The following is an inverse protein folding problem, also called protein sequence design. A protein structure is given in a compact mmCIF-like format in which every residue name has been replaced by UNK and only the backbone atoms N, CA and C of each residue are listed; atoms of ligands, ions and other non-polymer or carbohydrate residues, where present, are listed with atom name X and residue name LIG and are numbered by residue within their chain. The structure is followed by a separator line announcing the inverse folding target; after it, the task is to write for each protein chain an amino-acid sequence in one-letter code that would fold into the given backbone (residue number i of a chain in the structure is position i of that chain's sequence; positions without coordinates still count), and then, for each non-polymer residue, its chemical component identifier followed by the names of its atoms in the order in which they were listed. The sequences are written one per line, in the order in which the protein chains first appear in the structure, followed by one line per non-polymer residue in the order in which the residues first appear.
data_IF_418716009818
#
_entry.id   IF_418716009818
#
_cell.length_a   1.000
_cell.length_b   1.000
_cell.length_c   1.000
_cell.angle_alpha   90.00
_cell.angle_beta   90.00
_cell.angle_gamma   90.00
#
_symmetry.space_group_name_H-M   'P 1'
#
loop_
_entity.id
_entity.type
_entity.pdbx_description
1 polymer ?
#
# COMPACT_ATOMS: atom_id res chain seq x y z
N UNK A 1 8.06 -12.29 -30.85
CA UNK A 1 8.30 -11.54 -29.48
C UNK A 1 7.65 -12.38 -28.39
N UNK A 2 8.78 -12.79 -27.94
CA UNK A 2 8.18 -13.09 -26.28
C UNK A 2 8.30 -12.21 -25.34
N UNK A 3 6.67 -11.70 -24.98
CA UNK A 3 6.51 -10.93 -23.56
C UNK A 3 7.13 -11.84 -22.23
N UNK A 4 8.41 -11.56 -22.00
CA UNK A 4 8.65 -12.16 -20.47
C UNK A 4 7.47 -11.21 -19.33
N UNK A 5 6.88 -12.08 -18.99
CA UNK A 5 5.64 -11.91 -17.83
C UNK A 5 7.01 -11.71 -16.40
N UNK A 6 6.19 -10.59 -16.02
CA UNK A 6 7.03 -10.24 -14.57
C UNK A 6 6.63 -11.54 -13.84
N UNK A 7 7.83 -12.20 -12.92
CA UNK A 7 7.87 -13.06 -11.63
C UNK A 7 7.62 -12.56 -10.93
N UNK A 8 6.48 -12.62 -10.23
CA UNK A 8 6.02 -12.52 -8.82
C UNK A 8 7.24 -13.02 -7.84
N UNK A 9 7.53 -12.09 -6.68
CA UNK A 9 8.46 -13.10 -5.92
C UNK A 9 7.81 -13.22 -4.25
N UNK A 10 8.01 -14.59 -3.92
CA UNK A 10 7.59 -14.74 -2.34
C UNK A 10 8.18 -15.18 -1.44
N UNK A 11 8.21 -14.28 -0.32
CA UNK A 11 8.38 -14.35 1.08
C UNK A 11 8.21 -15.70 1.72
N UNK A 12 8.92 -16.53 2.41
CA UNK A 12 8.48 -17.47 2.81
C UNK A 12 9.11 -17.66 4.70
N UNK A 13 7.71 -17.48 5.59
CA UNK A 13 7.30 -17.27 6.55
C UNK A 13 7.63 -18.93 7.69
N UNK A 14 8.43 -19.75 7.54
CA UNK A 14 8.27 -21.17 7.76
C UNK A 14 8.16 -21.36 9.30
N UNK A 15 7.07 -22.51 9.23
CA UNK A 15 6.58 -23.00 10.45
C UNK A 15 5.31 -21.91 10.80
N UNK A 16 5.16 -21.33 10.20
CA UNK A 16 3.90 -20.36 10.25
C UNK A 16 2.47 -20.47 9.66
N UNK A 17 1.51 -20.28 9.45
CA UNK A 17 0.03 -20.54 8.97
C UNK A 17 -0.35 -18.66 8.65
N UNK A 18 -0.03 -18.65 7.14
CA UNK A 18 -1.06 -17.27 6.79
C UNK A 18 -2.22 -17.24 7.04
N UNK A 19 -2.55 -16.82 8.65
CA UNK A 19 -3.90 -15.62 8.20
C UNK A 19 -4.82 -15.05 7.84
N UNK A 20 -5.51 -14.14 7.57
CA UNK A 20 -6.11 -12.97 7.00
C UNK A 20 -7.60 -13.87 6.65
N UNK A 21 -8.11 -13.14 5.45
CA UNK A 21 -9.28 -13.65 4.70
C UNK A 21 -8.95 -14.44 3.92
N UNK A 22 -10.01 -15.69 3.98
CA UNK A 22 -10.20 -16.50 2.90
C UNK A 22 -10.34 -16.31 1.74
N UNK A 23 -9.97 -17.12 0.50
CA UNK A 23 -10.65 -16.21 -0.59
C UNK A 23 -10.97 -17.81 -1.19
N UNK A 24 -12.52 -17.68 -1.13
CA UNK A 24 -13.00 -19.34 -1.80
C UNK A 24 -13.35 -19.06 -3.26
N UNK A 25 -13.46 -17.69 -3.76
CA UNK A 25 -14.13 -17.63 -4.97
C UNK A 25 -13.03 -16.15 -5.30
N UNK A 26 -12.70 -16.33 -6.39
CA UNK A 26 -11.71 -15.52 -7.07
C UNK A 26 -12.61 -14.09 -7.02
N UNK A 27 -11.83 -12.80 -7.36
CA UNK A 27 -12.78 -11.56 -7.53
C UNK A 27 -13.30 -12.05 -9.16
N UNK A 28 -12.78 -12.53 -9.95
CA UNK A 28 -13.55 -13.04 -11.26
C UNK A 28 -14.92 -13.56 -11.15
N UNK A 29 -14.90 -14.57 -10.12
CA UNK A 29 -15.79 -15.13 -9.89
C UNK A 29 -15.89 -16.42 -10.05
N UNK A 30 -14.90 -16.82 -10.73
CA UNK A 30 -14.10 -18.15 -10.31
C UNK A 30 -13.96 -18.86 -9.47
N UNK A 31 -14.02 -19.84 -9.33
CA UNK A 31 -13.86 -21.28 -8.08
C UNK A 31 -12.15 -20.91 -7.58
N UNK A 32 -11.84 -20.88 -6.21
CA UNK A 32 -10.32 -21.03 -6.31
C UNK A 32 -10.32 -21.97 -5.62
N UNK A 33 -10.76 -23.39 -5.56
CA UNK A 33 -10.58 -24.38 -5.22
C UNK A 33 -10.00 -24.57 -3.76
N UNK A 34 -10.68 -23.69 -2.89
CA UNK A 34 -10.26 -23.43 -1.73
C UNK A 34 -10.55 -25.19 -0.82
N UNK A 35 -9.56 -25.59 -0.79
CA UNK A 35 -9.45 -27.24 0.08
C UNK A 35 -9.88 -28.25 -0.57
N UNK A 36 -10.08 -27.78 -1.92
CA UNK A 36 -10.48 -28.74 -2.95
C UNK A 36 -9.41 -29.44 -3.85
N UNK A 37 -9.24 -28.06 -4.72
CA UNK A 37 -8.62 -28.48 -5.78
C UNK A 37 -6.83 -27.88 -5.44
N UNK A 38 -6.43 -28.88 -4.77
CA UNK A 38 -4.72 -29.23 -4.10
C UNK A 38 -3.87 -28.93 -5.01
N UNK A 39 -2.94 -28.03 -5.44
CA UNK A 39 -1.66 -28.21 -6.41
C UNK A 39 -0.50 -28.42 -5.31
N UNK A 40 0.23 -29.48 -6.09
CA UNK A 40 1.20 -30.16 -5.43
C UNK A 40 2.49 -29.82 -5.53
N UNK A 41 2.59 -28.73 -5.89
CA UNK A 41 4.22 -27.91 -5.92
C UNK A 41 4.06 -26.59 -5.89
N UNK A 42 5.51 -26.18 -5.24
CA UNK A 42 5.18 -25.10 -5.17
C UNK A 42 5.36 -23.50 -6.06
N UNK A 43 5.82 -24.13 -7.27
CA UNK A 43 5.96 -23.57 -8.45
C UNK A 43 4.32 -22.96 -8.81
N UNK A 44 3.50 -23.93 -8.83
CA UNK A 44 1.92 -23.92 -9.37
C UNK A 44 1.03 -22.93 -8.66
N UNK A 45 1.45 -23.58 -6.73
CA UNK A 45 0.90 -22.50 -5.70
C UNK A 45 1.15 -21.00 -6.28
N UNK A 46 2.34 -20.42 -6.58
CA UNK A 46 2.90 -19.45 -6.85
C UNK A 46 2.75 -19.02 -7.99
N UNK A 47 2.33 -19.40 -8.92
CA UNK A 47 1.61 -19.19 -10.88
C UNK A 47 -0.07 -18.75 -9.84
N UNK A 48 -0.28 -19.69 -9.28
CA UNK A 48 -2.05 -19.93 -9.17
C UNK A 48 -2.06 -18.38 -7.96
N UNK A 49 -1.31 -18.17 -7.10
CA UNK A 49 -1.56 -16.68 -6.29
C UNK A 49 -1.28 -15.69 -7.19
N UNK A 50 0.00 -15.50 -8.30
CA UNK A 50 0.42 -14.45 -8.58
C UNK A 50 -0.63 -14.02 -9.65
N UNK A 51 -1.65 -15.03 -10.41
CA UNK A 51 -2.46 -14.58 -11.27
C UNK A 51 -3.74 -13.75 -10.71
N UNK A 52 -3.98 -13.58 -9.51
CA UNK A 52 -4.69 -13.25 -8.82
C UNK A 52 -4.69 -11.98 -8.04
N UNK A 53 -4.60 -10.48 -8.16
CA UNK A 53 -4.17 -9.66 -7.73
C UNK A 53 -4.89 -9.58 -5.97
N UNK A 54 -5.85 -10.18 -5.70
CA UNK A 54 -6.14 -10.36 -4.38
C UNK A 54 -5.84 -11.44 -3.22
N UNK A 55 -4.87 -12.06 -4.08
CA UNK A 55 -4.06 -12.96 -3.32
C UNK A 55 -3.01 -12.58 -3.01
N UNK A 56 -2.94 -12.37 -1.67
CA UNK A 56 -1.58 -11.70 -0.75
C UNK A 56 -0.53 -13.34 -0.50
N UNK A 57 -0.96 -14.41 0.07
CA UNK A 57 -0.30 -15.48 -0.15
C UNK A 57 -0.87 -16.63 -0.32
N UNK A 58 -0.20 -17.74 0.31
CA UNK A 58 -1.07 -19.26 0.52
C UNK A 58 -0.55 -20.08 1.86
N UNK A 59 -1.41 -20.98 2.23
CA UNK A 59 -0.87 -21.77 3.23
C UNK A 59 0.05 -23.32 2.52
N UNK A 60 0.97 -23.44 2.35
CA UNK A 60 1.66 -24.69 2.60
C UNK A 60 1.89 -25.33 3.47
N UNK A 61 1.79 -26.64 3.23
CA UNK A 61 1.45 -27.88 3.87
C UNK A 61 2.56 -28.36 4.12
N UNK A 62 3.50 -29.23 5.17
CA UNK A 62 4.24 -29.96 4.68
C UNK A 62 3.23 -31.37 4.44
N UNK A 63 3.86 -32.19 3.44
CA UNK A 63 3.04 -32.98 2.69
C UNK A 63 3.09 -32.80 1.20
N UNK A 64 3.37 -31.45 1.30
CA UNK A 64 2.97 -30.91 -0.71
C UNK A 64 2.43 -30.53 -1.20
N UNK A 65 1.46 -29.69 -0.21
CA UNK A 65 0.35 -28.68 -1.21
C UNK A 65 0.01 -27.65 -1.06
N UNK A 66 -0.96 -27.27 -1.98
CA UNK A 66 -1.56 -25.65 -1.47
C UNK A 66 -3.39 -25.80 -1.97
N UNK A 67 -3.86 -25.30 -1.53
CA UNK A 67 -4.97 -24.57 -1.97
C UNK A 67 -6.02 -23.92 -0.94
N UNK A 68 -4.80 -23.25 -0.35
CA UNK A 68 -5.48 -22.27 1.09
C UNK A 68 -4.65 -20.67 1.03
N UNK A 69 -5.44 -20.40 -0.03
CA UNK A 69 -5.18 -18.75 -1.13
C UNK A 69 -6.11 -17.87 0.25
N UNK A 70 -5.44 -17.00 0.63
CA UNK A 70 -5.19 -15.75 1.48
C UNK A 70 -5.44 -14.41 0.79
N UNK A 71 -6.50 -13.64 1.14
CA UNK A 71 -6.15 -11.84 0.75
C UNK A 71 -6.15 -11.44 2.24
N UNK A 72 -5.00 -10.20 1.68
CA UNK A 72 -3.88 -9.45 2.64
C UNK A 72 -5.62 -9.23 3.79
N UNK A 73 -5.27 -8.14 4.80
CA UNK A 73 -4.00 -8.47 5.61
C UNK A 73 -3.55 -9.96 6.05
N UNK A 74 -2.38 -10.44 5.56
CA UNK A 74 -1.92 -11.87 6.07
C UNK A 74 -1.54 -11.39 7.60
N UNK A 75 -1.99 -12.01 8.44
CA UNK A 75 -1.14 -12.42 10.08
C UNK A 75 -0.42 -13.80 10.27
N UNK A 76 0.75 -14.16 10.25
CA UNK A 76 1.70 -15.20 9.72
C UNK A 76 1.51 -15.69 11.37
N UNK A 77 0.93 -16.66 12.22
CA UNK A 77 0.94 -17.63 12.80
C UNK A 77 2.09 -18.33 13.11
N UNK A 78 2.31 -19.37 14.53
CA UNK A 78 3.41 -20.17 14.41
C UNK A 78 2.10 -21.25 14.69
N UNK A 79 2.50 -22.37 12.99
CA UNK A 79 1.72 -23.48 13.30
C UNK A 79 2.38 -24.58 12.71
N UNK A 80 2.97 -25.71 13.53
CA UNK A 80 3.94 -26.65 12.69
C UNK A 80 3.58 -27.41 11.45
N UNK A 81 4.09 -27.74 10.91
CA UNK A 81 3.64 -28.24 9.57
C UNK A 81 3.14 -27.06 8.32
N UNK A 82 3.35 -26.37 8.51
CA UNK A 82 2.78 -25.05 7.74
C UNK A 82 3.78 -24.14 7.92
N UNK A 83 3.77 -23.97 6.18
CA UNK A 83 4.86 -22.71 5.58
C UNK A 83 3.85 -21.22 4.70
N UNK A 84 3.80 -20.44 5.80
CA UNK A 84 2.77 -19.21 5.06
C UNK A 84 4.19 -18.98 4.01
N UNK A 85 3.55 -18.46 2.65
CA UNK A 85 3.88 -17.95 1.52
C UNK A 85 3.22 -16.68 1.46
N UNK A 86 4.24 -15.84 1.48
CA UNK A 86 3.84 -14.69 1.25
C UNK A 86 4.02 -13.70 0.26
N UNK A 87 2.83 -13.35 -0.63
CA UNK A 87 3.45 -12.77 -2.26
C UNK A 87 4.33 -11.53 -2.02
N UNK A 88 5.23 -11.58 -2.67
CA UNK A 88 6.24 -10.24 -2.38
C UNK A 88 6.18 -9.66 -3.81
N UNK A 89 5.96 -8.60 -3.79
CA UNK A 89 6.11 -7.48 -5.01
C UNK A 89 6.85 -6.11 -4.56
N UNK A 90 7.08 -5.80 -5.99
CA UNK A 90 8.45 -4.85 -5.98
C UNK A 90 7.56 -3.84 -5.54
N UNK A 91 7.77 -2.56 -4.40
CA UNK A 91 6.76 -1.46 -4.07
C UNK A 91 7.23 -0.20 -5.46
N UNK A 92 6.68 0.03 -6.29
CA UNK A 92 6.88 1.42 -7.46
C UNK A 92 6.20 2.16 -6.31
N UNK A 93 7.06 3.56 -6.20
CA UNK A 93 6.10 4.94 -5.90
C UNK A 93 5.25 5.58 -6.86
N UNK A 94 4.04 5.36 -7.11
CA UNK A 94 3.11 6.48 -7.25
C UNK A 94 2.85 7.47 -6.97
N UNK A 95 3.16 8.45 -7.60
CA UNK A 95 3.18 9.87 -7.57
C UNK A 95 2.09 10.39 -8.33
N UNK A 96 0.77 10.00 -7.94
CA UNK A 96 -1.21 11.06 -8.95
C UNK A 96 -0.30 12.24 -9.14
N UNK A 97 -0.81 12.79 -9.93
CA UNK A 97 -0.48 14.51 -10.08
C UNK A 97 -1.97 14.93 -9.45
N UNK A 98 -1.78 15.98 -9.18
CA UNK A 98 -2.53 17.25 -7.97
C UNK A 98 -3.91 17.08 -8.56
N UNK A 99 -4.59 16.65 -9.46
CA UNK A 99 -5.41 16.38 -10.15
C UNK A 99 -6.57 14.79 -9.47
N UNK A 100 -5.77 14.22 -9.18
CA UNK A 100 -5.92 13.38 -8.56
C UNK A 100 -6.06 13.05 -7.44
N UNK A 101 -5.84 14.51 -6.59
CA UNK A 101 -6.04 14.73 -5.06
C UNK A 101 -6.63 15.47 -4.53
N UNK A 102 -7.11 15.72 -3.36
CA UNK A 102 -8.58 16.25 -2.31
C UNK A 102 -7.45 16.59 -1.03
N UNK A 103 -8.00 17.58 -0.43
CA UNK A 103 -7.69 18.13 0.69
C UNK A 103 -9.35 18.45 1.50
N UNK A 104 -8.96 18.22 2.87
CA UNK A 104 -10.38 19.00 3.45
C UNK A 104 -9.99 20.18 3.61
N UNK A 105 -9.59 20.88 3.60
CA UNK A 105 -8.81 22.47 3.68
C UNK A 105 -7.29 22.42 3.07
N UNK A 106 -7.60 24.03 2.25
CA UNK A 106 -5.99 24.06 1.70
C UNK A 106 -5.63 25.91 2.37
N UNK A 107 -4.37 26.25 2.90
CA UNK A 107 -3.86 27.21 3.21
C UNK A 107 -4.80 28.54 2.32
N UNK A 108 -5.32 29.59 2.16
CA UNK A 108 -5.82 30.90 1.46
C UNK A 108 -6.70 29.94 0.49
N UNK A 109 -7.23 28.73 0.61
CA UNK A 109 -7.82 28.69 -0.59
C UNK A 109 -8.00 28.49 -1.68
N UNK A 110 -5.99 28.32 -1.86
CA UNK A 110 -5.65 27.73 -3.68
C UNK A 110 -6.20 26.96 -4.04
N UNK A 111 -5.98 27.06 -5.32
CA UNK A 111 -6.07 26.02 -6.30
C UNK A 111 -5.45 24.67 -6.13
N UNK A 112 -6.11 23.04 -6.72
CA UNK A 112 -4.89 22.25 -6.86
C UNK A 112 -4.51 22.27 -7.99
N UNK A 113 -2.86 22.47 -7.49
CA UNK A 113 -1.41 22.65 -8.22
C UNK A 113 -1.12 24.10 -7.82
N UNK A 114 -1.57 24.80 -7.75
CA UNK A 114 -0.60 26.17 -7.09
C UNK A 114 -0.89 26.10 -5.76
N UNK A 115 0.50 26.81 -5.22
CA UNK A 115 0.79 27.43 -3.87
C UNK A 115 0.82 26.13 -2.91
N UNK A 116 0.33 26.04 -1.71
CA UNK A 116 -0.28 25.25 -0.63
C UNK A 116 -1.07 24.14 -0.73
N UNK A 117 -1.47 23.87 -2.19
CA UNK A 117 -2.02 22.60 -3.12
C UNK A 117 -1.23 22.23 -4.00
N UNK A 118 0.24 22.31 -3.51
CA UNK A 118 1.03 21.00 -4.50
C UNK A 118 1.77 19.92 -3.46
N UNK A 119 1.07 18.69 -3.41
CA UNK A 119 1.31 17.45 -2.55
C UNK A 119 2.15 17.03 -3.31
N UNK A 120 2.44 16.82 -3.87
CA UNK A 120 3.48 16.20 -5.31
C UNK A 120 4.47 16.09 -4.53
N UNK A 121 5.44 14.35 -4.15
CA UNK A 121 6.52 14.61 -3.78
C UNK A 121 7.46 15.36 -5.26
N UNK A 122 8.63 15.86 -4.35
CA UNK A 122 9.72 17.02 -4.98
C UNK A 122 8.95 17.95 -5.81
N UNK A 123 7.90 18.10 -5.41
CA UNK A 123 7.51 19.50 -6.00
C UNK A 123 7.78 20.85 -5.03
N UNK A 124 8.36 22.09 -5.35
CA UNK A 124 8.88 23.23 -5.03
C UNK A 124 7.99 23.63 -3.68
N UNK A 125 7.07 23.27 -3.85
CA UNK A 125 5.91 23.54 -2.35
C UNK A 125 5.35 22.39 -1.95
N UNK A 126 4.67 22.73 -1.07
CA UNK A 126 3.88 21.38 -0.23
C UNK A 126 2.31 21.31 -0.16
N UNK A 127 1.72 20.53 0.26
CA UNK A 127 0.18 20.55 0.42
C UNK A 127 0.69 21.52 1.84
N UNK A 128 -0.65 22.41 2.44
CA UNK A 128 -0.85 23.14 3.91
C UNK A 128 -2.05 23.00 4.04
N UNK A 129 -2.50 22.67 5.10
CA UNK A 129 -4.16 22.98 5.33
C UNK A 129 -4.41 24.41 5.89
N UNK A 130 -6.11 24.79 6.04
CA UNK A 130 -6.05 26.12 5.95
C UNK A 130 -5.44 26.29 7.34
N UNK A 131 -5.78 25.28 8.32
CA UNK A 131 -5.64 25.65 9.68
C UNK A 131 -4.39 24.34 10.45
N UNK A 132 -4.02 25.17 11.10
CA UNK A 132 -2.56 23.88 11.83
C UNK A 132 -3.46 23.14 12.79
N UNK A 133 -4.17 21.96 12.83
CA UNK A 133 -4.93 21.28 13.58
C UNK A 133 -4.89 19.89 13.58
N UNK A 134 -5.42 19.01 13.96
CA UNK A 134 -5.89 17.57 14.09
C UNK A 134 -6.95 17.53 13.09
N UNK A 135 -7.16 16.80 12.54
CA UNK A 135 -8.22 16.17 11.81
C UNK A 135 -8.04 16.77 10.05
N UNK A 136 -7.56 17.74 9.96
CA UNK A 136 -7.04 17.86 8.46
C UNK A 136 -6.38 16.92 7.82
N UNK A 137 -6.45 16.44 6.49
CA UNK A 137 -6.65 15.10 5.52
C UNK A 137 -6.06 15.63 4.80
N UNK A 138 -5.31 14.96 3.86
CA UNK A 138 -5.26 14.56 2.14
C UNK A 138 -5.34 13.34 1.54
N UNK A 139 -5.73 13.66 0.45
CA UNK A 139 -6.55 12.17 -0.17
C UNK A 139 -6.11 11.99 -1.70
N UNK A 140 -5.60 10.67 -2.08
CA UNK A 140 -5.09 10.58 -3.23
C UNK A 140 -5.84 9.41 -3.40
N UNK A 141 -6.32 9.46 -4.95
CA UNK A 141 -6.62 8.83 -6.03
C UNK A 141 -5.62 7.72 -6.98
N UNK A 142 -5.73 6.80 -6.52
CA UNK A 142 -4.24 5.79 -7.49
C UNK A 142 -5.14 5.43 -8.87
N UNK A 143 -6.66 5.81 -8.96
CA UNK A 143 -7.05 6.06 -10.32
C UNK A 143 -8.03 4.29 -10.45
N UNK A 144 -7.49 3.19 -10.06
CA UNK A 144 -7.63 2.13 -9.50
C UNK A 144 -7.52 1.27 -8.72
N UNK A 145 -8.40 0.56 -8.29
CA UNK A 145 -7.82 -0.41 -6.81
C UNK A 145 -6.69 -1.09 -6.94
N UNK A 146 -5.61 -0.99 -6.06
CA UNK A 146 -4.35 -1.63 -5.90
C UNK A 146 -3.93 -2.01 -4.81
N UNK A 147 -2.95 -3.08 -4.52
CA UNK A 147 -2.68 -3.51 -3.57
C UNK A 147 -1.67 -2.52 -2.82
N UNK A 148 -1.63 -1.83 -1.70
CA UNK A 148 -1.00 -0.49 -1.42
C UNK A 148 -0.30 -1.29 -0.46
N UNK A 149 1.13 -0.88 -0.57
CA UNK A 149 2.14 -1.56 0.32
C UNK A 149 2.83 -0.22 1.60
N UNK A 150 2.60 1.04 1.35
CA UNK A 150 2.66 2.11 2.48
C UNK A 150 2.80 3.38 1.29
N UNK A 151 4.00 4.10 1.79
CA UNK A 151 3.71 5.71 1.53
C UNK A 151 4.83 6.31 1.45
N UNK A 152 5.39 7.18 0.93
CA UNK A 152 6.32 7.96 1.21
C UNK A 152 6.02 9.42 1.45
N UNK A 153 7.15 10.12 2.23
CA UNK A 153 6.80 11.55 2.68
C UNK A 153 7.37 12.14 3.09
N UNK A 154 7.44 13.48 2.31
CA UNK A 154 8.61 14.14 2.39
C UNK A 154 7.64 15.64 3.20
N UNK A 155 8.80 16.74 3.65
CA UNK A 155 8.51 17.94 3.92
C UNK A 155 8.19 19.00 2.70
N UNK A 156 8.12 20.10 3.27
CA UNK A 156 7.92 21.73 2.42
C UNK A 156 9.12 21.74 1.84
N UNK A 157 9.40 22.01 0.73
CA UNK A 157 10.74 22.17 0.07
C UNK A 157 10.97 24.14 0.56
N UNK A 158 10.26 25.10 0.49
CA UNK A 158 10.34 25.91 0.43
C UNK A 158 10.01 27.06 1.99
N UNK A 159 10.15 25.94 2.99
CA UNK A 159 10.16 26.61 4.14
C UNK A 159 10.19 25.18 5.50
N UNK A 160 10.34 25.71 6.26
CA UNK A 160 11.23 24.52 7.20
C UNK A 160 10.31 23.84 8.16
N UNK A 161 8.80 23.27 7.37
CA UNK A 161 7.70 22.41 7.93
C UNK A 161 7.33 21.62 7.40
N UNK A 162 6.76 20.38 8.26
CA UNK A 162 6.55 18.83 8.30
C UNK A 162 5.80 18.42 9.01
N UNK A 163 5.19 17.69 8.90
CA UNK A 163 4.44 16.30 9.30
C UNK A 163 5.66 15.21 9.59
N UNK A 164 5.53 15.25 11.04
CA UNK A 164 6.29 14.40 12.23
C UNK A 164 5.90 12.84 12.41
N UNK A 165 4.29 12.96 12.37
CA UNK A 165 3.51 11.89 12.53
C UNK A 165 2.07 11.77 11.76
N UNK A 166 1.37 10.75 11.58
CA UNK A 166 0.05 10.39 10.94
C UNK A 166 -0.34 9.85 11.22
N UNK A 167 -1.71 9.42 10.85
CA UNK A 167 -2.63 8.13 10.66
C UNK A 167 -2.96 7.95 9.22
N UNK A 168 -3.53 6.50 8.53
CA UNK A 168 -3.63 6.25 7.36
C UNK A 168 -5.04 5.49 7.41
N UNK A 169 -5.96 5.94 6.49
CA UNK A 169 -6.97 5.26 6.53
C UNK A 169 -6.80 5.00 4.19
N UNK A 170 -7.37 3.96 4.34
CA UNK A 170 -8.17 3.62 2.86
C UNK A 170 -9.07 3.41 2.37
N UNK A 171 -9.17 3.15 1.11
CA UNK A 171 -11.08 3.16 0.91
C UNK A 171 -10.60 2.46 -0.74
N UNK A 172 -11.70 1.50 -1.00
CA UNK A 172 -12.20 1.01 -2.33
C UNK A 172 -12.91 1.91 -2.87
N UNK A 173 -13.95 2.91 -2.59
CA UNK A 173 -14.94 3.70 -3.28
C UNK A 173 -14.54 4.95 -2.52
N UNK A 174 -14.08 5.49 -1.58
CA UNK A 174 -14.14 6.90 -1.00
C UNK A 174 -14.66 6.82 -0.62
N UNK A 175 -15.85 6.65 0.09
CA UNK A 175 -16.66 6.48 0.61
C UNK A 175 -17.21 5.65 2.20
N UNK A 176 -16.36 4.76 2.39
CA UNK A 176 -16.30 4.07 3.03
C UNK A 176 -14.78 3.93 3.46
N UNK A 177 -14.33 4.21 4.67
CA UNK A 177 -13.21 4.32 5.39
C UNK A 177 -12.26 3.18 6.38
N UNK A 178 -11.15 2.10 6.01
CA UNK A 178 -10.70 1.47 7.64
C UNK A 178 -9.00 1.83 7.37
N UNK A 179 -8.86 2.47 8.44
CA UNK A 179 -7.68 2.63 9.26
C UNK A 179 -6.63 1.32 9.28
N UNK A 180 -5.26 2.43 8.47
CA UNK A 180 -4.03 0.75 8.84
C UNK A 180 -3.52 1.59 9.89
N UNK A 181 -3.17 0.09 10.66
CA UNK A 181 -2.56 0.15 12.00
C UNK A 181 -1.40 0.74 12.17
N UNK A 182 -0.94 2.06 12.65
CA UNK A 182 0.47 2.68 12.61
C UNK A 182 0.86 2.26 14.11
N UNK A 183 2.42 2.45 14.15
CA UNK A 183 2.46 3.83 14.18
C UNK A 183 3.50 3.79 12.67
N UNK A 184 2.95 5.12 12.19
CA UNK A 184 3.96 5.90 11.23
C UNK A 184 4.61 7.06 11.96
N UNK A 185 5.86 7.05 11.54
CA UNK A 185 6.72 8.30 11.61
C UNK A 185 6.58 9.10 9.89
N UNK A 186 6.39 10.29 10.16
CA UNK A 186 6.72 11.22 8.70
C UNK A 186 8.26 11.70 8.79
N UNK A 187 8.03 12.97 8.13
CA UNK A 187 9.48 13.71 7.84
C UNK A 187 10.35 14.08 8.85
N UNK A 188 11.81 13.74 8.88
CA UNK A 188 12.50 14.61 9.86
C UNK A 188 13.14 15.70 9.41
N UNK A 189 12.71 16.63 8.26
CA UNK A 189 12.89 17.36 7.58
C UNK A 189 12.71 18.06 6.50
N UNK A 190 12.55 19.30 5.80
CA UNK A 190 12.10 19.86 4.38
C UNK A 190 11.82 18.88 3.34
N UNK A 191 12.90 18.45 2.82
CA UNK A 191 13.21 17.56 1.55
C UNK A 191 13.51 16.32 1.76
N UNK A 192 14.22 15.60 2.72
CA UNK A 192 13.99 14.07 2.66
C UNK A 192 12.86 13.37 2.72
N UNK A 193 12.87 12.57 1.89
CA UNK A 193 12.58 11.58 1.96
C UNK A 193 11.97 10.57 2.65
N UNK A 194 10.76 10.60 3.50
CA UNK A 194 10.78 9.16 4.12
C UNK A 194 9.73 8.23 3.71
N UNK A 195 10.50 6.47 3.59
CA UNK A 195 9.44 5.64 3.20
C UNK A 195 8.88 5.11 4.27
N UNK A 196 7.73 4.79 4.40
CA UNK A 196 6.74 3.92 5.78
C UNK A 196 6.00 2.87 5.04
N UNK A 197 6.79 1.86 5.06
CA UNK A 197 5.77 0.48 4.44
C UNK A 197 5.28 0.26 5.66
N UNK A 198 3.80 -0.81 5.07
CA UNK A 198 3.22 -1.47 6.12
C UNK A 198 3.06 -3.17 5.61
N UNK A 199 3.05 -3.86 6.32
CA UNK A 199 2.77 -5.36 6.27
C UNK A 199 1.65 -5.45 7.21
N UNK A 200 0.53 -6.23 6.47
CA UNK A 200 0.61 -6.59 5.10
C UNK A 200 0.29 -5.43 4.35
N UNK A 201 0.03 -5.95 3.14
CA UNK A 201 -0.83 -4.88 1.91
C UNK A 201 -2.21 -4.65 1.84
N UNK A 202 -2.70 -3.33 1.78
CA UNK A 202 -4.29 -3.45 1.78
C UNK A 202 -4.75 -3.21 0.51
N UNK A 203 -5.77 -3.72 -0.08
CA UNK A 203 -6.17 -3.52 -1.68
C UNK A 203 -7.21 -2.24 -1.56
N UNK A 204 -7.21 -1.03 -1.67
CA UNK A 204 -7.58 0.12 -1.91
C UNK A 204 -7.43 0.96 -3.47
N UNK A 205 -8.42 2.03 -3.61
CA UNK A 205 -7.69 2.69 -4.81
C UNK A 205 -7.80 4.40 -3.88
N UNK A 206 -8.10 4.63 -2.86
CA UNK A 206 -8.04 6.07 -2.36
C UNK A 206 -7.26 5.68 -0.69
N UNK A 207 -6.29 6.47 -1.25
CA UNK A 207 -5.14 6.46 0.63
C UNK A 207 -5.53 8.30 0.77
N UNK A 208 -5.85 8.10 2.13
CA UNK A 208 -6.08 9.24 2.91
C UNK A 208 -5.42 9.21 3.95
N UNK A 209 -4.80 10.54 4.00
CA UNK A 209 -3.33 10.70 5.30
C UNK A 209 -3.77 12.14 6.75
N UNK A 210 -3.53 11.67 7.53
CA UNK A 210 -4.28 12.58 8.62
C UNK A 210 -2.95 13.20 9.39
N UNK A 211 -2.40 14.11 9.17
CA UNK A 211 -1.53 14.61 10.29
C UNK A 211 -1.85 14.68 12.04
N UNK A 212 -1.11 14.71 12.47
CA UNK A 212 -0.90 14.59 13.91
C UNK A 212 -0.55 15.05 14.70
N UNK A 213 1.03 15.14 14.14
CA UNK A 213 1.98 15.76 14.77
C UNK A 213 2.96 16.76 13.35
N UNK A 214 3.39 18.06 13.52
CA UNK A 214 4.38 18.26 12.68
C UNK A 214 5.49 19.17 13.54
N UNK A 215 6.27 19.47 12.87
CA UNK A 215 7.32 20.79 12.81
C UNK A 215 7.03 21.96 12.03
N UNK A 216 7.03 23.25 12.51
CA UNK A 216 6.84 24.23 11.87
C UNK A 216 5.40 25.13 12.54
N UNK A 217 4.88 25.80 11.44
CA UNK A 217 3.26 26.40 11.75
C UNK A 217 2.52 25.57 11.37
N UNK A 218 2.47 24.97 10.15
CA UNK A 218 1.46 24.01 9.47
C UNK A 218 2.05 22.41 9.09
N UNK A 219 1.15 21.62 9.54
CA UNK A 219 1.27 20.36 8.79
C UNK A 219 1.84 20.25 7.77
N UNK A 220 2.78 20.41 6.61
CA UNK A 220 2.84 20.72 5.52
C UNK A 220 3.35 19.17 4.78
N UNK A 221 3.32 18.64 3.80
CA UNK A 221 3.62 17.53 3.18
C UNK A 221 3.42 17.04 2.00
N UNK A 222 4.04 16.82 1.39
CA UNK A 222 4.69 16.06 0.02
C UNK A 222 4.11 14.24 -0.05
N UNK A 223 3.51 14.02 -0.43
CA UNK A 223 3.06 12.49 -0.07
C UNK A 223 3.33 11.63 -1.41
N UNK A 224 3.54 10.47 -1.84
CA UNK A 224 3.67 9.24 -2.82
C UNK A 224 3.02 7.99 -2.25
N UNK A 225 2.91 7.11 -2.29
CA UNK A 225 1.88 5.90 -2.30
C UNK A 225 2.88 4.69 -2.82
N UNK A 226 3.02 4.06 -2.01
CA UNK A 226 4.05 2.67 -2.40
C UNK A 226 2.82 1.43 -2.93
N UNK A 227 2.76 0.96 -4.50
CA UNK A 227 1.98 0.44 -4.46
C UNK A 227 3.14 -1.24 -5.02
N UNK A 228 2.09 -2.59 -4.34
CA UNK A 228 2.43 -3.77 -4.84
C UNK A 228 2.22 -3.73 -6.38
N UNK A 229 3.83 -3.51 -7.37
CA UNK A 229 3.92 -4.11 -8.83
C UNK A 229 4.49 -5.46 -8.53
N UNK A 230 4.14 -6.30 -10.35
CA UNK A 230 4.62 -7.18 -10.33
C UNK A 230 5.79 -7.10 -10.52
N UNK A 231 6.86 -7.98 -10.27
CA UNK A 231 8.62 -7.51 -10.57
C UNK A 231 8.61 -8.31 -11.90
N UNK A 232 8.92 -7.14 -12.97
CA UNK A 232 9.25 -7.27 -14.23
C UNK A 232 10.77 -8.43 -14.13
N UNK A 233 11.37 -8.86 -14.88
CA UNK A 233 12.37 -9.75 -14.93
C UNK A 233 13.16 -8.90 -15.63
N UNK A 234 14.82 -8.47 -15.38
CA UNK A 234 15.57 -8.09 -15.90
C UNK A 234 16.04 -8.83 -16.91
N UNK A 235 16.11 -8.48 -18.24
CA UNK A 235 16.61 -9.15 -19.33
C UNK A 235 18.09 -9.00 -19.47
N UNK A 236 18.67 -9.99 -19.35
CA UNK A 236 20.21 -10.56 -19.21
C UNK A 236 21.10 -10.15 -20.25
#
# INVERSE_FOLDING_TARGET
MWSASAQVVYTIEYGKHCGGSTINTWSDGASSGYGTGFVDDTPGCKTTCSAHAECAGFNWREGGRCSFWKSGPLSPTALADHNCYVKACGSTTENPPESSRTYSTVYSNEAPGTGHARSQLDSAQAWSPLNAAVGEWMQIDLGATKAITGIVVQGQAADTQWVTSYDLEYSAYGSSWVGIVGPFSGSTDADSQVVQSFTPSVQGRYVRIYPQTWAGTYPSMRVAVLVCEAVEPTPE
#
